data_IF_335683132446
#
_entry.id   IF_335683132446
#
_cell.length_a   1.000
_cell.length_b   1.000
_cell.length_c   1.000
_cell.angle_alpha   90.00
_cell.angle_beta   90.00
_cell.angle_gamma   90.00
#
_symmetry.space_group_name_H-M   'P 1'
#
loop_
_entity.id
_entity.type
_entity.pdbx_description
1 polymer ?
#
# COMPACT_ATOMS: atom_id res chain seq x y z
N UNK A 1 13.52 35.18 -1.44
CA UNK A 1 14.54 34.47 -1.80
C UNK A 1 14.79 33.98 -3.28
N UNK A 2 15.49 33.98 -4.00
CA UNK A 2 15.62 33.39 -5.39
C UNK A 2 14.90 31.87 -5.64
N UNK A 3 14.71 31.33 -6.72
CA UNK A 3 13.99 29.86 -6.24
C UNK A 3 15.12 28.80 -6.34
N UNK A 4 16.80 29.50 -6.97
CA UNK A 4 17.76 28.40 -6.99
C UNK A 4 17.75 28.48 -4.36
N UNK A 5 17.53 29.61 -4.75
CA UNK A 5 18.26 29.63 -2.91
C UNK A 5 17.06 28.79 -2.17
N UNK A 6 15.92 29.13 -2.55
CA UNK A 6 14.51 27.75 -1.39
C UNK A 6 14.97 26.85 -1.34
N UNK A 7 15.12 26.18 -3.09
CA UNK A 7 15.32 24.76 -3.53
C UNK A 7 16.85 24.24 -2.52
N UNK A 8 18.36 25.24 -2.44
CA UNK A 8 19.22 24.44 -1.92
C UNK A 8 19.05 24.73 -0.65
N UNK A 9 18.12 25.61 0.08
CA UNK A 9 18.10 25.55 1.60
C UNK A 9 17.13 24.22 2.28
N UNK A 10 16.06 24.31 1.27
CA UNK A 10 14.69 23.20 1.49
C UNK A 10 14.88 21.83 0.72
N UNK A 11 15.64 21.44 -0.08
CA UNK A 11 15.51 20.24 -0.54
C UNK A 11 15.80 19.20 0.55
N UNK A 12 16.78 19.57 1.10
CA UNK A 12 17.35 18.28 2.39
C UNK A 12 15.93 17.93 3.16
N UNK A 13 15.14 19.06 3.57
CA UNK A 13 13.66 18.16 4.09
C UNK A 13 12.41 17.58 3.67
N UNK A 14 12.95 17.25 1.79
CA UNK A 14 11.90 16.53 1.35
C UNK A 14 12.30 15.15 1.18
N UNK A 15 11.63 14.25 1.65
CA UNK A 15 11.56 13.39 1.27
C UNK A 15 10.67 12.29 0.30
N UNK A 16 11.16 11.29 -0.21
CA UNK A 16 10.27 9.79 -1.34
C UNK A 16 9.86 8.97 0.24
N UNK A 17 8.31 8.69 0.03
CA UNK A 17 7.97 7.96 0.47
C UNK A 17 7.86 6.48 -0.13
N UNK A 18 7.64 5.71 0.76
CA UNK A 18 7.60 4.40 -0.10
C UNK A 18 6.23 3.54 1.28
N UNK A 19 5.18 3.04 0.35
CA UNK A 19 4.27 2.52 1.56
C UNK A 19 3.90 0.94 0.71
N UNK A 20 4.71 0.04 1.08
CA UNK A 20 4.22 -0.95 0.27
C UNK A 20 3.13 -2.18 1.09
N UNK A 21 2.20 -2.39 0.44
CA UNK A 21 1.20 -3.07 1.76
C UNK A 21 0.33 -4.18 1.25
N UNK A 22 -0.29 -4.82 1.40
CA UNK A 22 -1.22 -6.31 1.60
C UNK A 22 -2.37 -6.23 2.03
N UNK A 23 -3.10 -7.22 1.76
CA UNK A 23 -4.54 -7.03 2.59
C UNK A 23 -4.56 -8.77 3.26
N UNK A 24 -5.06 -9.07 4.17
CA UNK A 24 -5.22 -10.33 4.62
C UNK A 24 -6.62 -10.59 5.14
N UNK A 25 -7.34 -11.54 4.37
CA UNK A 25 -8.45 -11.46 4.58
C UNK A 25 -8.64 -12.83 5.36
N UNK A 26 -9.29 -12.59 6.80
CA UNK A 26 -9.88 -13.98 7.70
C UNK A 26 -11.07 -14.28 6.93
N UNK A 27 -11.60 -15.46 6.29
CA UNK A 27 -12.79 -16.40 6.39
C UNK A 27 -13.28 -16.33 7.92
N UNK A 28 -14.67 -16.77 7.62
CA UNK A 28 -15.26 -17.12 8.85
C UNK A 28 -14.94 -18.29 9.84
N UNK A 29 -14.51 -18.93 9.18
CA UNK A 29 -14.08 -20.59 9.22
C UNK A 29 -12.15 -20.03 9.84
N UNK A 30 -11.82 -19.25 9.86
CA UNK A 30 -10.66 -18.56 9.89
C UNK A 30 -9.53 -19.21 9.04
N UNK A 31 -10.15 -19.62 8.47
CA UNK A 31 -9.34 -19.28 6.64
C UNK A 31 -8.77 -18.05 6.62
N UNK A 32 -7.39 -18.16 5.71
CA UNK A 32 -6.67 -16.68 5.53
C UNK A 32 -6.16 -16.84 4.12
N UNK A 33 -6.65 -15.93 3.73
CA UNK A 33 -6.60 -15.63 1.88
C UNK A 33 -5.49 -13.78 2.34
N UNK A 34 -4.85 -13.83 0.89
CA UNK A 34 -3.93 -12.67 1.03
C UNK A 34 -4.29 -12.02 -0.26
N UNK A 35 -4.05 -10.67 -0.31
CA UNK A 35 -4.57 -10.17 -1.92
C UNK A 35 -3.41 -8.82 -1.90
N UNK A 36 -3.38 -8.40 -3.18
CA UNK A 36 -2.60 -7.03 -2.83
C UNK A 36 -3.09 -5.53 -3.67
N UNK A 37 -4.20 -5.42 -3.82
CA UNK A 37 -4.86 -4.88 -4.36
C UNK A 37 -6.74 -4.88 -4.89
N UNK A 38 -7.76 -4.15 -4.87
CA UNK A 38 -8.97 -4.60 -5.88
C UNK A 38 -9.05 -3.37 -7.11
N UNK A 39 -8.71 -3.65 -7.66
CA UNK A 39 -9.05 -3.24 -9.09
C UNK A 39 -10.67 -3.84 -9.59
N UNK A 40 -10.59 -3.01 -11.33
CA UNK A 40 -11.75 -3.13 -11.21
C UNK A 40 -12.29 -4.63 -12.06
N UNK A 41 -11.56 -5.43 -12.02
CA UNK A 41 -11.53 -6.78 -12.15
C UNK A 41 -11.50 -7.48 -10.69
N UNK A 42 -11.51 -6.86 -9.68
CA UNK A 42 -11.88 -7.82 -8.64
C UNK A 42 -10.63 -7.53 -7.74
N UNK A 43 -10.18 -8.82 -6.98
CA UNK A 43 -9.29 -9.11 -5.82
C UNK A 43 -7.75 -9.42 -6.88
N UNK A 44 -7.15 -8.75 -6.94
CA UNK A 44 -5.55 -9.30 -7.59
C UNK A 44 -4.54 -10.19 -6.64
N UNK A 45 -3.77 -11.00 -7.20
CA UNK A 45 -2.96 -11.43 -6.59
C UNK A 45 -3.51 -12.43 -5.43
N UNK A 46 -4.49 -12.59 -5.41
CA UNK A 46 -5.50 -13.46 -4.77
C UNK A 46 -4.61 -14.57 -4.09
N UNK A 47 -4.12 -15.23 -2.86
CA UNK A 47 -2.91 -16.46 -2.75
C UNK A 47 -3.68 -17.01 -1.54
N UNK A 48 -3.33 -18.21 -1.20
CA UNK A 48 -3.72 -18.86 0.32
C UNK A 48 -2.02 -18.60 1.42
N UNK A 49 -1.60 -18.46 -0.04
CA UNK A 49 0.29 -18.66 0.74
C UNK A 49 0.85 -17.73 0.58
N UNK A 50 1.16 -17.04 2.25
CA UNK A 50 1.91 -15.76 2.76
C UNK A 50 3.05 -15.53 2.03
N UNK A 51 4.06 -16.33 1.45
CA UNK A 51 5.05 -16.17 0.65
C UNK A 51 4.90 -15.70 -0.36
N UNK A 52 3.99 -15.95 -1.06
CA UNK A 52 3.49 -15.76 -2.81
C UNK A 52 3.02 -14.35 -2.38
N UNK A 53 2.08 -13.40 -1.46
CA UNK A 53 1.69 -12.05 -1.27
C UNK A 53 2.62 -11.54 -1.24
N UNK A 54 4.22 -11.53 -0.12
CA UNK A 54 4.94 -11.11 0.27
C UNK A 54 5.74 -10.64 -1.32
N UNK A 55 5.95 -11.20 -2.49
CA UNK A 55 6.36 -11.20 -4.12
C UNK A 55 5.41 -10.37 -4.67
N UNK A 56 4.16 -10.26 -4.28
CA UNK A 56 3.19 -9.56 -5.26
C UNK A 56 2.64 -8.37 -4.47
N UNK A 57 3.42 -7.72 -3.43
CA UNK A 57 2.61 -6.43 -2.87
C UNK A 57 2.35 -5.13 -3.66
N UNK A 58 1.23 -4.52 -3.28
CA UNK A 58 1.29 -2.95 -3.99
C UNK A 58 2.10 -2.16 -3.37
N UNK A 59 2.22 -1.05 -3.93
CA UNK A 59 3.31 -0.12 -3.48
C UNK A 59 2.39 1.07 -4.02
N UNK A 60 2.60 2.14 -2.78
CA UNK A 60 2.12 3.33 -2.99
C UNK A 60 3.42 4.25 -2.71
N UNK A 61 3.83 5.64 -3.61
CA UNK A 61 4.73 6.34 -3.67
C UNK A 61 4.00 8.00 -3.54
N UNK A 62 4.96 8.54 -2.62
CA UNK A 62 4.45 9.91 -2.60
C UNK A 62 5.60 11.04 -2.04
N UNK A 63 5.51 12.35 -1.76
CA UNK A 63 6.81 13.10 -1.17
C UNK A 63 5.88 13.58 -0.01
N UNK A 64 6.95 13.63 1.09
CA UNK A 64 6.70 14.28 1.98
C UNK A 64 7.65 14.98 2.82
N UNK A 65 7.70 15.31 4.01
CA UNK A 65 8.64 16.96 4.17
C UNK A 65 8.65 16.94 6.01
N UNK A 66 9.74 16.82 6.80
CA UNK A 66 10.02 17.17 8.12
C UNK A 66 9.58 18.32 8.55
N UNK A 67 8.58 18.42 9.33
CA UNK A 67 7.95 19.34 10.44
C UNK A 67 8.70 19.80 11.45
N UNK A 68 9.71 19.02 12.28
CA UNK A 68 10.51 18.89 13.46
C UNK A 68 12.09 18.15 13.56
N UNK A 69 12.38 18.23 14.69
CA UNK A 69 13.47 17.39 15.11
C UNK A 69 13.19 15.80 15.51
N UNK A 70 12.24 15.61 16.04
CA UNK A 70 11.42 14.20 16.38
C UNK A 70 11.03 13.13 15.25
N UNK A 71 11.56 13.64 13.94
CA UNK A 71 11.57 12.75 12.52
C UNK A 71 10.22 12.34 12.46
N UNK A 72 9.06 13.87 12.59
CA UNK A 72 7.88 13.52 12.56
C UNK A 72 7.69 14.38 10.93
N UNK A 73 6.55 13.71 10.15
CA UNK A 73 6.62 14.31 8.42
C UNK A 73 5.50 14.49 7.67
N UNK A 74 4.65 15.32 7.50
CA UNK A 74 3.59 15.23 6.66
C UNK A 74 3.74 14.92 5.17
N UNK A 75 2.83 14.37 5.10
CA UNK A 75 2.17 13.79 3.56
C UNK A 75 0.48 13.94 3.73
N UNK A 76 0.10 13.25 2.30
CA UNK A 76 -0.97 12.98 1.96
C UNK A 76 -1.01 11.39 2.72
N UNK A 77 -3.33 11.66 2.94
CA UNK A 77 -3.78 10.01 3.20
C UNK A 77 -3.50 8.82 2.81
N UNK A 78 -3.63 9.26 1.29
CA UNK A 78 -3.10 8.16 0.24
C UNK A 78 -2.29 7.52 0.51
N UNK A 79 -1.45 8.34 0.33
CA UNK A 79 0.11 7.56 0.67
C UNK A 79 0.24 7.10 1.53
N UNK A 80 -0.20 7.08 2.74
CA UNK A 80 0.08 5.99 4.14
C UNK A 80 -0.80 5.24 4.31
N UNK A 81 -2.27 5.44 3.92
CA UNK A 81 -3.21 5.08 3.90
C UNK A 81 -3.94 3.93 2.59
N UNK A 82 -4.72 3.02 2.15
CA UNK A 82 -5.51 2.55 1.33
C UNK A 82 -6.71 2.70 1.94
N UNK A 83 -7.22 2.82 0.40
CA UNK A 83 -8.91 3.56 0.77
C UNK A 83 -10.11 1.59 0.97
N UNK A 84 -9.35 0.75 0.88
CA UNK A 84 -10.24 0.00 1.14
C UNK A 84 -10.47 -0.62 2.84
N UNK A 85 -11.85 -0.29 2.94
CA UNK A 85 -12.05 -0.92 4.09
C UNK A 85 -13.09 -1.55 4.45
N UNK A 86 -13.46 -1.97 5.60
CA UNK A 86 -14.82 -3.16 5.67
C UNK A 86 -16.14 -2.70 5.12
N UNK A 87 -15.62 -1.39 5.04
CA UNK A 87 -17.57 -0.91 4.04
C UNK A 87 -17.22 -0.81 2.57
N UNK A 88 -15.95 -0.86 1.63
CA UNK A 88 -15.50 -1.47 0.64
C UNK A 88 -16.02 -2.91 -0.01
N UNK A 89 -15.50 -3.75 1.50
CA UNK A 89 -16.12 -4.72 0.82
C UNK A 89 -17.32 -5.16 0.86
N UNK A 90 -17.94 -4.51 1.73
CA UNK A 90 -19.50 -4.72 2.29
C UNK A 90 -20.22 -4.07 0.70
N UNK A 91 -20.18 -3.39 0.30
CA UNK A 91 -20.49 -2.73 -0.97
C UNK A 91 -20.07 -3.55 -2.06
N UNK A 92 -19.28 -4.68 -2.41
CA UNK A 92 -18.61 -5.08 -3.28
C UNK A 92 -19.02 -6.77 -3.15
N UNK A 93 -19.53 -6.82 -2.25
CA UNK A 93 -19.34 -8.34 -1.61
C UNK A 93 -20.07 -9.62 -2.79
N UNK A 94 -20.95 -9.35 -3.63
CA UNK A 94 -21.58 -9.85 -4.45
C UNK A 94 -20.02 -10.41 -5.53
N UNK A 95 -19.31 -9.72 -6.40
CA UNK A 95 -18.01 -10.08 -6.97
C UNK A 95 -17.09 -10.02 -6.36
N UNK A 96 -16.39 -9.74 -4.86
CA UNK A 96 -15.70 -10.90 -4.14
C UNK A 96 -16.44 -11.86 -4.15
N UNK A 97 -16.96 -12.19 -3.58
CA UNK A 97 -17.96 -13.62 -3.38
C UNK A 97 -17.62 -14.21 -4.70
N UNK A 98 -17.92 -14.28 -5.58
CA UNK A 98 -17.94 -15.03 -6.91
C UNK A 98 -16.17 -15.38 -7.32
N UNK A 99 -15.09 -14.24 -6.96
CA UNK A 99 -13.96 -14.47 -7.10
C UNK A 99 -13.39 -15.46 -6.07
N UNK A 100 -13.79 -15.68 -4.89
CA UNK A 100 -13.72 -16.39 -3.95
C UNK A 100 -14.33 -17.73 -3.84
N UNK A 101 -15.11 -18.54 -4.30
CA UNK A 101 -15.82 -19.15 -5.29
C UNK A 101 -14.74 -20.28 -6.19
N UNK A 102 -14.60 -19.02 -6.96
CA UNK A 102 -13.31 -19.73 -8.58
C UNK A 102 -12.29 -19.80 -7.60
N UNK A 103 -11.69 -19.04 -7.18
CA UNK A 103 -10.35 -19.37 -6.53
C UNK A 103 -10.58 -20.91 -5.34
N UNK A 104 -11.74 -20.74 -4.62
CA UNK A 104 -11.39 -22.36 -3.55
C UNK A 104 -12.00 -23.02 -4.61
N UNK A 105 -12.38 -22.81 -5.15
CA UNK A 105 -12.80 -24.28 -6.05
C UNK A 105 -11.73 -24.74 -7.03
N UNK A 106 -10.78 -23.66 -7.29
CA UNK A 106 -9.18 -24.00 -8.00
C UNK A 106 -8.34 -24.98 -7.10
N UNK A 107 -8.28 -24.19 -5.46
CA UNK A 107 -7.93 -25.21 -4.36
C UNK A 107 -8.69 -26.27 -3.89
N UNK A 108 -9.75 -26.57 -4.26
CA UNK A 108 -10.10 -27.86 -4.37
C UNK A 108 -9.75 -28.89 -5.58
N UNK A 109 -9.81 -28.09 -6.98
CA UNK A 109 -9.10 -28.82 -7.57
C UNK A 109 -7.56 -29.42 -7.40
N UNK A 110 -6.95 -28.62 -7.01
CA UNK A 110 -5.62 -28.79 -6.39
C UNK A 110 -5.46 -29.91 -5.38
N UNK A 111 -5.90 -29.68 -4.17
CA UNK A 111 -6.20 -30.46 -3.59
C UNK A 111 -6.67 -32.13 -4.40
N UNK A 112 -7.45 -31.97 -5.17
CA UNK A 112 -8.12 -33.77 -5.37
C UNK A 112 -7.05 -33.91 -6.71
N UNK A 113 -6.57 -33.13 -7.27
CA UNK A 113 -5.45 -33.99 -7.67
C UNK A 113 -4.16 -34.04 -7.19
N UNK A 114 -3.55 -33.53 -6.18
CA UNK A 114 -2.36 -34.47 -4.62
C UNK A 114 -3.31 -35.71 -4.07
N UNK A 115 -4.36 -35.63 -4.16
CA UNK A 115 -5.42 -36.95 -3.49
C UNK A 115 -4.61 -38.15 -4.84
N UNK A 116 -5.46 -37.47 -5.75
CA UNK A 116 -5.43 -38.71 -7.12
C UNK A 116 -3.75 -39.07 -7.38
N UNK A 117 -2.94 -38.31 -7.16
CA UNK A 117 -1.38 -39.12 -7.22
C UNK A 117 -0.84 -39.87 -6.11
N UNK A 118 -1.39 -39.88 -4.75
CA UNK A 118 -1.18 -40.46 -3.83
C UNK A 118 -2.18 -41.89 -3.96
N UNK A 119 -3.21 -41.97 -4.35
CA UNK A 119 -4.02 -43.19 -4.72
C UNK A 119 -3.21 -43.62 -5.36
N UNK A 120 -2.95 -43.49 -6.50
CA UNK A 120 -1.64 -43.96 -7.58
C UNK A 120 -0.37 -44.57 -7.05
N UNK A 121 0.09 -43.95 -5.82
CA UNK A 121 1.42 -44.40 -5.53
C UNK A 121 0.95 -45.74 -4.11
N UNK A 122 -0.55 -45.78 -3.95
CA UNK A 122 -1.01 -47.01 -3.16
C UNK A 122 -1.24 -48.50 -3.91
N UNK A 123 -1.35 -47.93 -5.42
CA UNK A 123 -1.54 -49.18 -6.19
C UNK A 123 -0.17 -49.67 -6.60
N UNK A 124 0.90 -48.97 -6.56
CA UNK A 124 2.11 -48.85 -6.76
C UNK A 124 3.05 -50.19 -5.39
N UNK A 125 2.23 -49.58 -4.32
CA UNK A 125 2.34 -50.85 -3.28
C UNK A 125 1.74 -51.79 -3.29
N UNK A 126 1.06 -52.32 -3.53
CA UNK A 126 0.24 -53.70 -4.12
C UNK A 126 0.96 -54.37 -4.76
N UNK A 127 1.51 -55.52 -4.39
CA UNK A 127 1.36 -56.83 -5.85
C UNK A 127 1.20 -57.90 -5.31
N UNK A 128 1.24 -59.22 -6.06
CA UNK A 128 0.65 -60.29 -6.17
C UNK A 128 1.65 -61.01 -5.38
N UNK A 129 0.86 -61.95 -4.27
CA UNK A 129 1.86 -63.43 -3.91
C UNK A 129 1.42 -64.52 -5.07
N UNK A 130 2.17 -65.33 -4.43
CA UNK A 130 2.14 -67.03 -5.00
C UNK A 130 1.00 -67.21 -6.10
N UNK A 131 -0.27 -66.85 -4.93
CA UNK A 131 -1.72 -67.52 -4.96
C UNK A 131 -2.47 -66.33 -5.62
N UNK A 132 -1.82 -65.20 -6.20
CA UNK A 132 -2.72 -64.47 -6.75
C UNK A 132 -3.65 -63.40 -5.57
N UNK A 133 -2.83 -63.41 -4.61
CA UNK A 133 -3.54 -62.18 -3.38
C UNK A 133 -2.51 -61.23 -3.22
N UNK A 134 -3.41 -59.98 -3.04
CA UNK A 134 -2.38 -58.60 -3.08
C UNK A 134 -2.09 -58.52 -1.63
N UNK A 135 -0.89 -58.22 -1.57
CA UNK A 135 0.56 -58.07 -0.74
C UNK A 135 1.25 -56.77 -0.84
N UNK A 136 1.23 -55.94 0.21
CA UNK A 136 1.58 -54.19 0.47
C UNK A 136 3.14 -54.81 0.49
N UNK A 137 4.15 -54.41 -0.38
CA UNK A 137 5.39 -54.42 -0.32
C UNK A 137 5.89 -52.92 0.77
N UNK A 138 5.89 -52.50 1.13
CA UNK A 138 5.69 -51.45 1.96
C UNK A 138 4.76 -51.10 2.96
N UNK A 139 4.54 -51.64 4.26
CA UNK A 139 3.78 -51.12 5.04
C UNK A 139 3.86 -49.49 5.53
N UNK A 140 4.92 -49.18 5.64
CA UNK A 140 5.13 -47.83 6.31
C UNK A 140 5.32 -47.01 5.40
N UNK A 141 5.37 -46.93 3.90
CA UNK A 141 5.34 -46.05 2.45
C UNK A 141 3.38 -45.88 2.90
N UNK A 142 2.62 -47.03 3.07
CA UNK A 142 1.30 -46.97 3.00
C UNK A 142 0.55 -46.31 4.15
N UNK A 143 1.14 -46.87 5.06
CA UNK A 143 0.86 -45.80 6.13
C UNK A 143 0.95 -44.24 6.39
N UNK A 144 2.03 -43.87 6.04
CA UNK A 144 2.47 -42.29 5.43
C UNK A 144 1.88 -41.72 4.28
N UNK A 145 1.08 -42.47 3.47
CA UNK A 145 0.20 -42.20 2.44
C UNK A 145 -1.22 -41.79 3.28
N UNK A 146 -1.49 -42.89 3.92
CA UNK A 146 -2.74 -43.02 4.59
C UNK A 146 -3.05 -41.90 5.51
N UNK A 147 -1.90 -41.19 6.41
CA UNK A 147 -2.26 -40.11 6.42
C UNK A 147 -2.18 -39.04 5.92
N UNK A 148 -1.23 -38.44 4.84
CA UNK A 148 -1.46 -37.49 4.12
C UNK A 148 -2.58 -37.45 3.25
N UNK A 149 -3.71 -38.49 3.26
CA UNK A 149 -4.53 -38.42 2.28
C UNK A 149 -5.95 -37.83 3.93
N UNK A 150 -5.82 -38.66 5.16
CA UNK A 150 -6.74 -38.09 6.15
C UNK A 150 -6.32 -36.51 5.87
N UNK A 151 -5.24 -35.65 5.97
CA UNK A 151 -5.05 -34.44 6.09
C UNK A 151 -5.65 -33.62 4.59
N UNK A 152 -5.52 -34.45 3.54
CA UNK A 152 -6.23 -33.80 2.01
C UNK A 152 -7.45 -33.66 2.12
N UNK A 153 -8.08 -34.59 2.82
CA UNK A 153 -9.38 -35.18 3.08
C UNK A 153 -10.26 -33.95 3.89
N UNK A 154 -9.39 -33.83 5.10
CA UNK A 154 -10.00 -32.83 5.86
C UNK A 154 -9.78 -31.14 5.34
N UNK A 155 -9.10 -30.81 4.79
CA UNK A 155 -8.36 -29.97 3.76
C UNK A 155 -9.84 -29.55 3.05
N UNK A 156 -9.57 -30.57 2.14
CA UNK A 156 -11.25 -30.66 1.19
C UNK A 156 -12.22 -30.46 1.85
N UNK A 157 -13.21 -31.40 3.08
CA UNK A 157 -13.85 -30.67 3.81
C UNK A 157 -14.40 -30.03 3.91
N UNK A 158 -12.79 -28.90 4.70
CA UNK A 158 -12.79 -27.26 5.02
C UNK A 158 -13.65 -26.78 3.68
N UNK A 159 -12.36 -26.71 2.66
CA UNK A 159 -12.82 -25.78 1.18
C UNK A 159 -14.26 -26.12 1.06
N UNK A 160 -14.49 -27.32 0.82
CA UNK A 160 -15.86 -27.54 0.19
C UNK A 160 -17.17 -26.55 1.33
N UNK A 161 -17.14 -26.83 2.43
CA UNK A 161 -18.01 -26.05 3.36
C UNK A 161 -17.86 -24.72 2.88
N UNK A 162 -16.50 -24.07 3.03
CA UNK A 162 -16.61 -22.63 2.63
C UNK A 162 -17.00 -22.54 1.13
N UNK A 163 -16.63 -22.94 0.65
CA UNK A 163 -18.08 -22.09 -0.98
C UNK A 163 -18.97 -22.69 -1.03
N UNK A 164 -19.67 -22.99 -0.34
CA UNK A 164 -20.92 -23.77 0.05
C UNK A 164 -21.55 -22.34 0.89
N UNK A 165 -20.90 -21.77 1.34
CA UNK A 165 -21.37 -20.82 2.81
C UNK A 165 -20.87 -19.14 2.07
N UNK A 166 -20.38 -19.32 0.83
CA UNK A 166 -19.92 -17.77 0.27
C UNK A 166 -21.24 -17.38 -0.18
N UNK A 167 -22.24 -17.95 -0.64
CA UNK A 167 -23.89 -17.50 -0.79
C UNK A 167 -24.39 -17.02 0.15
N UNK A 168 -24.11 -16.93 1.48
CA UNK A 168 -24.43 -16.72 3.05
C UNK A 168 -24.53 -15.52 3.18
N UNK A 169 -25.87 -14.40 3.45
CA UNK A 169 -24.98 -13.49 3.64
C UNK A 169 -24.82 -12.94 5.01
N UNK A 170 -24.93 -14.12 6.05
CA UNK A 170 -24.32 -14.07 7.27
C UNK A 170 -22.95 -14.78 7.36
N UNK A 171 -22.13 -14.71 6.19
CA UNK A 171 -20.80 -15.35 6.22
C UNK A 171 -20.34 -13.84 5.79
N UNK A 172 -20.83 -12.67 5.01
CA UNK A 172 -20.09 -11.78 4.99
C UNK A 172 -20.06 -11.47 6.08
N UNK A 173 -20.52 -11.23 7.24
CA UNK A 173 -20.55 -10.44 8.21
C UNK A 173 -19.26 -10.75 9.40
N UNK A 174 -18.95 -12.36 8.76
CA UNK A 174 -17.62 -12.75 9.81
C UNK A 174 -16.44 -12.36 9.13
N UNK A 175 -16.17 -12.28 7.85
CA UNK A 175 -15.01 -11.74 6.86
C UNK A 175 -14.48 -11.00 7.36
N UNK A 176 -13.03 -10.76 7.84
CA UNK A 176 -11.93 -9.63 8.44
C UNK A 176 -11.25 -9.32 7.57
N UNK A 177 -10.84 -7.97 7.18
CA UNK A 177 -9.73 -7.76 6.78
C UNK A 177 -8.76 -6.65 7.46
N UNK A 178 -7.51 -7.63 7.17
CA UNK A 178 -6.49 -6.71 8.12
C UNK A 178 -5.26 -6.21 6.86
N UNK A 179 -5.35 -4.75 7.26
CA UNK A 179 -4.05 -4.44 6.13
C UNK A 179 -2.83 -4.63 6.64
N UNK A 180 -1.75 -4.92 6.12
CA UNK A 180 -0.68 -5.04 6.44
C UNK A 180 0.14 -4.39 5.45
N UNK A 181 1.21 -3.36 6.12
CA UNK A 181 1.76 -2.15 5.59
C UNK A 181 3.06 -1.64 5.94
N UNK A 182 4.10 -2.02 5.57
CA UNK A 182 5.71 -1.47 5.83
C UNK A 182 6.14 -0.13 5.11
N UNK A 183 6.21 1.13 5.63
CA UNK A 183 6.71 2.03 5.43
C UNK A 183 7.87 2.82 5.41
N UNK A 184 8.55 3.33 4.13
CA UNK A 184 9.79 3.72 4.45
C UNK A 184 10.07 4.95 3.56
N UNK A 185 11.27 5.69 4.16
CA UNK A 185 11.77 6.66 3.09
C UNK A 185 13.40 6.67 2.94
N UNK A 186 13.29 7.88 1.42
CA UNK A 186 14.72 7.73 0.92
C UNK A 186 14.80 9.16 1.04
N UNK A 187 15.86 9.91 0.91
CA UNK A 187 16.08 11.13 1.07
C UNK A 187 16.89 11.83 -0.47
N UNK A 188 17.51 12.83 -0.69
CA UNK A 188 17.31 13.93 -1.89
C UNK A 188 19.43 12.84 -2.00
N UNK A 189 19.75 12.67 -3.11
CA UNK A 189 21.05 12.33 -3.33
C UNK A 189 21.09 10.65 -2.75
N UNK A 190 20.09 9.34 -2.27
CA UNK A 190 20.13 8.19 -1.65
C UNK A 190 20.68 7.35 -2.75
N UNK A 191 21.04 6.16 -3.22
CA UNK A 191 21.49 5.19 -4.10
C UNK A 191 20.37 4.38 -4.02
N UNK A 192 19.44 4.40 -4.28
CA UNK A 192 17.83 3.47 -4.44
C UNK A 192 18.22 2.34 -5.40
N UNK A 193 18.26 1.28 -4.88
CA UNK A 193 18.53 -0.10 -5.94
C UNK A 193 17.34 -0.83 -5.57
N UNK A 194 16.69 -0.75 -4.43
CA UNK A 194 15.62 -1.98 -4.46
C UNK A 194 14.93 -1.43 -3.35
N UNK A 195 13.51 -1.94 -2.97
CA UNK A 195 12.41 -1.55 -1.89
C UNK A 195 12.99 -1.57 -0.43
N UNK A 196 13.95 -2.35 -0.17
CA UNK A 196 14.96 -2.61 0.89
C UNK A 196 15.41 -1.26 1.16
N UNK A 197 16.27 -0.47 -0.23
CA UNK A 197 16.36 1.06 0.23
C UNK A 197 15.54 2.03 1.53
N UNK A 198 14.23 1.71 0.98
CA UNK A 198 13.31 2.62 2.05
C UNK A 198 13.11 1.90 3.22
N UNK A 199 12.37 0.78 3.15
CA UNK A 199 11.40 0.26 4.56
C UNK A 199 13.03 -0.83 5.06
N UNK A 200 14.08 -1.22 5.24
CA UNK A 200 14.91 -0.68 5.80
C UNK A 200 16.23 0.02 6.84
N UNK A 201 16.28 1.04 6.29
CA UNK A 201 17.31 1.92 6.16
C UNK A 201 16.23 3.07 7.19
N UNK A 202 15.38 3.47 6.65
CA UNK A 202 14.59 4.84 7.02
C UNK A 202 13.59 4.16 7.36
N UNK A 203 12.82 3.00 8.48
CA UNK A 203 11.20 3.55 8.52
C UNK A 203 10.74 3.93 9.09
N UNK A 204 9.51 4.18 8.78
CA UNK A 204 8.20 5.05 9.20
C UNK A 204 7.67 3.98 9.53
N UNK A 205 6.40 4.88 10.95
CA UNK A 205 5.29 4.94 11.22
C UNK A 205 4.52 5.44 11.02
N UNK A 206 2.78 5.26 10.35
CA UNK A 206 2.04 6.11 10.58
C UNK A 206 1.60 6.83 12.68
N UNK A 207 1.38 8.27 12.72
CA UNK A 207 1.06 8.29 13.91
C UNK A 207 -0.33 8.83 13.50
N UNK A 208 -0.66 9.60 12.83
CA UNK A 208 -2.06 10.32 12.31
C UNK A 208 -2.60 10.41 10.85
N UNK A 209 -3.70 10.08 10.87
CA UNK A 209 -4.29 10.66 9.74
C UNK A 209 -5.64 11.01 9.81
N UNK A 210 -5.63 12.40 8.43
CA UNK A 210 -7.24 12.79 8.95
C UNK A 210 -8.48 11.95 8.47
N UNK A 211 -9.60 12.23 8.79
CA UNK A 211 -10.98 11.21 9.21
C UNK A 211 -11.44 12.38 7.93
N UNK A 212 -11.01 13.40 8.09
CA UNK A 212 -12.06 14.47 7.00
C UNK A 212 -11.98 14.08 5.18
N UNK A 213 -13.16 14.23 4.79
CA UNK A 213 -12.78 13.72 3.17
C UNK A 213 -12.17 15.08 2.45
N UNK A 214 -12.41 16.75 2.85
CA UNK A 214 -11.68 17.39 2.20
C UNK A 214 -10.45 17.75 2.99
N UNK A 215 -9.41 16.65 3.65
CA UNK A 215 -8.06 17.34 4.23
C UNK A 215 -7.82 15.49 4.29
N UNK A 216 -6.75 15.96 3.16
CA UNK A 216 -6.39 14.20 2.84
C UNK A 216 -4.63 14.42 3.21
N UNK A 217 -4.35 14.52 4.97
CA UNK A 217 -3.19 14.69 5.41
C UNK A 217 -2.79 13.17 6.21
N UNK A 218 -1.60 13.08 6.12
CA UNK A 218 -1.17 12.26 7.43
C UNK A 218 0.01 12.01 7.75
N UNK A 219 0.10 12.22 9.22
CA UNK A 219 1.51 12.26 10.12
C UNK A 219 2.40 11.27 9.97
N UNK A 220 3.48 11.14 10.00
CA UNK A 220 3.72 9.73 9.97
C UNK A 220 5.85 9.87 10.38
N UNK A 221 6.25 9.14 11.77
CA UNK A 221 7.44 9.40 11.77
C UNK A 221 8.38 8.39 11.50
N UNK A 222 9.56 9.13 11.08
CA UNK A 222 10.65 7.58 11.68
C UNK A 222 10.87 6.83 12.70
N UNK A 223 10.94 5.93 12.80
CA UNK A 223 11.28 4.99 13.60
C UNK A 223 12.10 5.04 14.65
N UNK A 224 13.01 6.35 14.00
CA UNK A 224 14.42 6.42 14.98
C UNK A 224 14.01 7.77 15.50
N UNK A 225 12.78 8.00 15.65
CA UNK A 225 12.34 9.41 15.95
C UNK A 225 13.26 10.77 16.11
N UNK A 226 14.01 10.87 15.31
CA UNK A 226 14.91 11.97 15.12
C UNK A 226 15.00 11.78 13.59
N UNK A 227 15.24 13.36 13.52
CA UNK A 227 15.51 13.91 12.30
C UNK A 227 16.92 14.21 11.30
N UNK A 228 16.93 13.62 10.39
CA UNK A 228 19.00 13.83 10.06
C UNK A 228 19.04 14.93 10.00
N UNK A 229 20.74 14.87 10.89
CA UNK A 229 21.56 16.19 11.00
C UNK A 229 21.60 16.87 9.59
N UNK A 230 20.97 18.24 9.76
CA UNK A 230 21.32 19.74 8.75
C UNK A 230 20.21 19.45 7.66
N UNK A 231 19.03 18.25 7.70
CA UNK A 231 18.10 18.60 7.35
C UNK A 231 16.97 19.81 7.63
N UNK A 232 16.34 20.08 6.19
CA UNK A 232 15.48 21.41 6.87
C UNK A 232 14.43 20.65 7.78
N UNK A 233 13.75 22.07 8.70
CA UNK A 233 12.48 21.99 8.93
C UNK A 233 11.33 22.78 8.66
N UNK A 234 10.83 22.53 7.80
CA UNK A 234 9.57 23.39 7.43
C UNK A 234 8.29 24.10 8.46
N UNK A 235 8.64 25.06 7.88
CA UNK A 235 7.26 25.96 8.86
C UNK A 235 6.07 25.97 8.33
N UNK A 236 5.08 26.12 8.89
CA UNK A 236 3.76 26.37 8.34
C UNK A 236 3.27 28.19 8.04
N UNK A 237 2.90 29.05 7.41
CA UNK A 237 2.68 29.89 7.59
C UNK A 237 0.83 30.57 7.75
N UNK A 238 0.56 31.39 8.40
CA UNK A 238 -1.21 31.76 8.06
C UNK A 238 -1.21 33.13 7.78
N UNK A 239 -0.22 33.41 6.47
CA UNK A 239 -0.45 34.60 5.82
C UNK A 239 -1.47 33.87 4.23
N UNK A 240 -2.26 35.26 4.07
CA UNK A 240 -3.21 34.96 3.80
C UNK A 240 -2.61 35.05 1.95
N UNK A 241 -3.22 34.14 0.96
CA UNK A 241 -2.49 33.93 -0.78
C UNK A 241 -3.68 35.03 -1.19
N UNK A 242 -2.56 35.78 -2.07
CA UNK A 242 -3.44 36.86 -3.44
C UNK A 242 -3.47 35.76 -4.39
N UNK A 243 -3.95 36.55 -5.49
CA UNK A 243 -4.30 36.20 -6.81
C UNK A 243 -2.66 36.31 -7.46
N UNK A 244 -2.35 35.42 -8.31
CA UNK A 244 -0.76 35.94 -9.34
C UNK A 244 0.24 35.62 -8.19
N UNK A 245 -0.20 35.24 -6.89
CA UNK A 245 1.47 35.27 -5.90
C UNK A 245 1.97 33.62 -6.35
N UNK A 246 3.22 34.16 -6.62
CA UNK A 246 4.67 32.74 -7.04
C UNK A 246 4.32 31.73 -5.92
N UNK A 247 3.93 30.86 -6.40
CA UNK A 247 4.14 29.46 -5.35
C UNK A 247 5.51 28.90 -5.85
N UNK A 248 6.13 27.76 -5.33
CA UNK A 248 7.09 26.79 -5.32
C UNK A 248 6.69 25.25 -4.75
N UNK A 249 7.00 24.36 -5.47
CA UNK A 249 6.39 22.55 -5.47
C UNK A 249 8.07 22.02 -5.49
N UNK A 250 8.89 21.67 -4.26
CA UNK A 250 9.88 20.63 -3.82
C UNK A 250 9.25 19.01 -4.06
N UNK A 251 9.63 18.52 -4.56
CA UNK A 251 9.24 16.68 -4.21
C UNK A 251 9.97 15.70 -5.67
N UNK A 252 8.69 14.62 -5.35
CA UNK A 252 10.12 13.58 -5.85
C UNK A 252 8.33 13.70 -7.31
N UNK A 253 8.27 14.15 -8.40
CA UNK A 253 7.39 14.33 -9.40
C UNK A 253 7.58 12.98 -9.97
N UNK A 254 6.47 11.94 -10.26
CA UNK A 254 6.92 10.97 -10.70
C UNK A 254 7.55 9.75 -9.81
N UNK A 255 7.96 9.93 -9.24
CA UNK A 255 8.28 9.29 -7.54
C UNK A 255 9.20 8.76 -8.67
N UNK A 256 10.09 7.82 -8.60
CA UNK A 256 11.69 7.28 -8.84
C UNK A 256 11.44 6.64 -10.00
N UNK A 257 10.81 7.36 -11.44
CA UNK A 257 10.97 7.26 -12.52
C UNK A 257 11.91 8.63 -12.98
N UNK A 258 11.40 9.92 -12.03
CA UNK A 258 11.77 11.35 -12.91
C UNK A 258 13.11 11.58 -11.49
N UNK A 259 12.88 10.73 -10.51
CA UNK A 259 13.75 10.84 -9.27
C UNK A 259 15.20 10.10 -9.60
N UNK A 260 15.48 9.18 -10.44
CA UNK A 260 16.35 8.36 -10.47
C UNK A 260 17.09 8.58 -11.24
N UNK A 261 18.32 9.53 -10.70
CA UNK A 261 19.41 9.84 -11.86
C UNK A 261 21.11 8.92 -11.36
N UNK A 262 21.69 9.26 -12.18
CA UNK A 262 23.49 8.79 -12.29
C UNK A 262 23.82 9.15 -10.81
N UNK A 263 23.55 9.71 -10.21
CA UNK A 263 24.33 10.41 -8.35
C UNK A 263 23.10 9.73 -7.62
N UNK A 264 22.57 8.94 -8.19
CA UNK A 264 20.78 8.28 -6.97
C UNK A 264 19.98 9.27 -7.24
N UNK A 265 18.88 9.15 -5.92
CA UNK A 265 17.60 9.82 -6.33
C UNK A 265 17.60 11.57 -6.07
N UNK A 266 17.24 12.34 -6.99
CA UNK A 266 16.96 13.81 -6.78
C UNK A 266 15.64 14.40 -6.67
N UNK A 267 15.60 15.05 -6.05
CA UNK A 267 14.38 15.96 -5.45
C UNK A 267 14.59 17.01 -6.83
N UNK A 268 13.00 17.31 -7.49
CA UNK A 268 12.33 18.45 -8.38
C UNK A 268 12.00 19.60 -7.78
N UNK A 269 12.38 20.58 -8.20
CA UNK A 269 11.08 21.85 -7.95
C UNK A 269 10.97 22.60 -9.32
N UNK A 270 9.34 22.60 -8.99
CA UNK A 270 8.34 23.48 -9.86
C UNK A 270 7.53 24.63 -9.39
N UNK A 271 7.46 25.60 -10.42
CA UNK A 271 6.73 26.72 -9.90
C UNK A 271 5.12 27.23 -10.69
N UNK A 272 4.58 28.11 -10.07
CA UNK A 272 3.47 28.35 -10.94
C UNK A 272 2.93 29.31 -10.07
N UNK A 273 1.52 29.70 -10.41
CA UNK A 273 1.17 31.05 -9.32
C UNK A 273 -0.64 30.75 -8.80
N UNK A 274 -0.87 31.29 -7.70
CA UNK A 274 -2.15 31.14 -6.90
C UNK A 274 -3.45 31.23 -8.32
N UNK A 275 -4.10 30.72 -8.84
CA UNK A 275 -5.36 31.01 -9.87
C UNK A 275 -6.42 30.90 -9.12
N UNK A 276 -6.62 31.29 -8.13
CA UNK A 276 -7.93 31.63 -7.15
C UNK A 276 -7.81 31.92 -6.18
N UNK A 277 -8.44 32.96 -5.66
CA UNK A 277 -8.24 33.21 -4.01
C UNK A 277 -9.10 31.76 -3.36
N UNK A 278 -7.87 31.56 -2.43
CA UNK A 278 -7.93 30.29 -1.54
C UNK A 278 -9.46 30.14 -0.95
N UNK A 279 -10.09 29.38 -0.73
CA UNK A 279 -11.45 28.87 0.02
C UNK A 279 -10.70 28.19 1.15
N UNK A 280 -11.47 27.50 2.35
CA UNK A 280 -10.65 26.85 3.53
C UNK A 280 -10.73 25.85 3.13
N UNK A 281 -10.95 25.05 2.00
CA UNK A 281 -10.58 24.02 2.18
C UNK A 281 -9.70 23.30 0.60
N UNK A 282 -9.51 24.95 -0.36
CA UNK A 282 -7.94 24.27 -1.12
C UNK A 282 -7.33 25.59 -1.45
N UNK A 283 -6.31 25.05 -2.29
CA UNK A 283 -5.63 26.39 -2.74
C UNK A 283 -5.66 25.88 -4.39
N UNK A 284 -5.63 26.93 -5.49
CA UNK A 284 -6.14 26.37 -6.46
C UNK A 284 -4.90 26.99 -7.35
N UNK A 285 -3.82 26.65 -8.20
CA UNK A 285 -2.74 27.33 -8.45
C UNK A 285 -2.09 26.28 -10.18
N UNK A 286 -1.29 26.94 -10.92
CA UNK A 286 -0.58 26.53 -12.49
C UNK A 286 0.32 25.66 -11.80
N UNK A 287 0.96 25.21 -10.87
CA UNK A 287 2.42 24.52 -10.85
C UNK A 287 1.26 23.07 -11.53
N UNK A 288 2.36 22.43 -12.03
CA UNK A 288 2.46 21.02 -13.27
C UNK A 288 2.27 20.02 -11.63
N UNK A 289 1.15 18.83 -12.12
CA UNK A 289 1.33 18.07 -10.63
C UNK A 289 1.20 17.21 -11.79
N UNK A 290 1.47 15.56 -10.93
CA UNK A 290 1.96 14.07 -11.57
C UNK A 290 1.76 13.41 -10.66
N UNK A 291 1.50 12.12 -10.99
CA UNK A 291 1.81 11.22 -9.51
C UNK A 291 2.96 11.04 -9.16
N UNK A 292 2.99 10.74 -7.43
CA UNK A 292 4.09 10.75 -6.88
C UNK A 292 4.41 12.25 -6.27
N UNK A 293 4.22 13.37 -6.71
CA UNK A 293 4.25 14.78 -6.54
C UNK A 293 2.92 15.44 -4.91
N UNK A 294 2.66 14.27 -5.17
CA UNK A 294 1.64 14.11 -3.79
C UNK A 294 2.09 13.93 -2.46
N UNK A 295 1.66 15.30 -1.65
CA UNK A 295 2.51 15.33 -0.10
C UNK A 295 3.74 16.40 0.23
N UNK A 296 3.57 16.87 -1.44
CA UNK A 296 4.91 17.90 -1.75
C UNK A 296 4.50 19.03 -0.91
N UNK A 297 5.32 19.48 0.16
CA UNK A 297 5.41 21.43 0.43
C UNK A 297 4.95 22.12 -1.09
N UNK A 298 4.18 22.97 -0.40
CA UNK A 298 4.18 24.18 -1.10
C UNK A 298 4.37 25.54 -0.52
N UNK A 299 5.52 26.27 -1.31
CA UNK A 299 5.92 27.31 -0.64
C UNK A 299 5.58 28.62 -1.00
N UNK A 300 5.63 29.23 -0.70
CA UNK A 300 5.70 31.04 -0.46
C UNK A 300 6.97 31.23 -0.92
N UNK A 301 7.02 32.42 -1.24
CA UNK A 301 8.47 33.22 -1.58
C UNK A 301 10.08 33.47 -0.54
N UNK A 302 9.28 32.49 0.76
CA UNK A 302 10.15 32.78 1.52
C UNK A 302 10.42 31.47 2.12
N UNK A 303 9.85 30.63 1.21
CA UNK A 303 10.13 28.93 2.01
C UNK A 303 9.25 28.28 2.99
N UNK A 304 8.29 29.43 3.32
CA UNK A 304 6.64 28.86 4.21
C UNK A 304 6.30 28.00 3.41
N UNK A 305 5.30 26.84 3.89
CA UNK A 305 4.29 26.37 3.39
C UNK A 305 2.81 26.39 3.88
N UNK A 306 2.64 26.60 2.51
CA UNK A 306 1.34 27.44 2.43
C UNK A 306 0.33 25.90 2.35
N UNK A 307 0.62 25.03 1.93
CA UNK A 307 -0.01 23.94 1.52
C UNK A 307 0.60 23.01 1.58
N UNK A 308 -0.31 21.37 1.55
CA UNK A 308 0.33 20.24 0.88
C UNK A 308 -0.05 19.73 -0.27
N UNK A 309 0.90 19.69 -1.57
CA UNK A 309 -0.13 18.85 -2.82
C UNK A 309 -0.60 18.22 -2.75
N UNK A 310 -1.96 18.04 -3.66
CA UNK A 310 -2.58 16.98 -3.63
C UNK A 310 -2.74 16.59 -5.18
N UNK A 311 -2.17 15.70 -5.64
CA UNK A 311 -2.82 15.23 -6.94
C UNK A 311 -3.35 13.82 -6.98
N UNK A 312 -4.84 14.24 -7.48
CA UNK A 312 -5.47 13.02 -7.83
C UNK A 312 -5.54 13.02 -9.39
N UNK A 313 -5.67 11.70 -9.25
CA UNK A 313 -5.95 10.83 -10.93
C UNK A 313 -7.53 11.09 -11.65
N UNK A 314 -7.26 11.63 -12.72
CA UNK A 314 -8.69 11.52 -13.95
C UNK A 314 -9.50 11.82 -14.00
N UNK A 315 -9.55 13.52 -13.43
CA UNK A 315 -10.85 14.02 -14.36
C UNK A 315 -10.48 15.83 -14.61
N UNK A 316 -9.06 16.31 -13.98
CA UNK A 316 -8.73 17.95 -14.93
C UNK A 316 -7.63 17.72 -15.37
N UNK A 317 -7.16 18.02 -16.23
CA UNK A 317 -6.31 18.36 -17.03
C UNK A 317 -5.57 19.09 -16.88
N UNK A 318 -5.89 20.38 -16.18
CA UNK A 318 -5.57 22.09 -16.26
C UNK A 318 -6.17 22.57 -14.92
N UNK A 319 -6.29 21.94 -13.58
CA UNK A 319 -6.40 22.19 -12.02
C UNK A 319 -6.04 21.19 -10.67
N UNK A 320 -4.80 21.99 -10.49
CA UNK A 320 -4.17 21.40 -9.54
C UNK A 320 -4.76 22.17 -8.03
N UNK A 321 -4.60 21.42 -7.09
CA UNK A 321 -4.73 22.12 -5.55
C UNK A 321 -3.81 21.55 -5.09
N UNK A 322 -3.37 22.45 -3.40
CA UNK A 322 -2.85 21.99 -2.30
C UNK A 322 -4.29 21.85 -1.61
N UNK A 323 -3.71 21.14 -0.60
CA UNK A 323 -4.73 21.05 0.98
C UNK A 323 -3.96 22.51 1.79
N UNK A 324 -5.08 23.79 1.95
CA UNK A 324 -4.21 24.82 2.79
C UNK A 324 -3.64 24.14 4.20
N UNK A 325 -2.61 24.76 4.84
CA UNK A 325 -2.04 24.78 6.13
C UNK A 325 -3.19 24.52 6.90
N UNK A 326 -3.98 25.28 6.99
CA UNK A 326 -4.88 25.09 7.91
C UNK A 326 -6.03 24.17 8.45
N UNK A 327 -5.48 23.00 7.54
CA UNK A 327 -5.99 22.18 7.86
C UNK A 327 -5.04 21.37 8.78
N UNK A 328 -3.92 21.62 9.17
CA UNK A 328 -3.01 20.68 9.87
C UNK A 328 -3.63 20.09 11.00
N UNK A 329 -4.63 21.01 11.62
CA UNK A 329 -5.49 20.19 13.05
C UNK A 329 -5.88 19.15 12.58
N UNK A 330 -6.18 18.80 11.37
CA UNK A 330 -6.74 17.54 11.26
C UNK A 330 -5.91 16.01 11.18
N UNK A 331 -4.75 16.45 11.46
CA UNK A 331 -3.38 15.29 12.00
C UNK A 331 -3.00 15.89 13.29
N UNK A 332 -3.53 16.38 13.85
CA UNK A 332 -3.25 17.06 15.33
C UNK A 332 -1.79 17.83 15.78
N UNK A 333 -1.80 18.92 14.43
CA UNK A 333 -1.06 19.70 14.24
C UNK A 333 -1.20 21.23 14.47
#
# INVERSE_FOLDING_TARGET
>A
MTAQQIFDEEKSGVVLIMNKYYYELTLPSGYQLFFSHIGEDGLQNLTDIRDSILRHQSVATGTGFFIDEEGRIVTNRHVTETEFTQSVLSKNYAEVAKILQSYIGQLIRRVMAEYDVLESRKVLLQGYDMFGNIVIHNERALEQITAAEKKILEEYNQLSRLVSQLGNSKFQKGMKIRVVKTLGIAYDGDKVRSESDFLRTNPAIVLATSKEEDADLSLIQLKSKQTPVNTHIFTFTDDPLEIDQELYMIGYNAGLILANTQKGISVQMTSGKVTQNPDSSRILYSIPTVQGSSGSPVLNKYGEVVGVNFAKLKASDNFNFAIPQSRKDAIGL
#
